data_IF_222939727919
#
_entry.id   IF_222939727919
#
_cell.length_a   1.000
_cell.length_b   1.000
_cell.length_c   1.000
_cell.angle_alpha   90.00
_cell.angle_beta   90.00
_cell.angle_gamma   90.00
#
_symmetry.space_group_name_H-M   'P 1'
#
loop_
_entity.id
_entity.type
_entity.pdbx_description
1 polymer ?
#
# COMPACT_ATOMS: atom_id res chain seq x y z
N UNK A 1 -7.36 23.97 30.21
CA UNK A 1 -6.24 24.63 30.94
C UNK A 1 -6.38 26.28 30.15
N UNK A 2 -6.08 27.40 31.43
CA UNK A 2 -6.01 28.38 31.73
C UNK A 2 -4.84 28.95 30.85
N UNK A 3 -4.39 30.50 30.35
CA UNK A 3 -3.87 30.84 29.66
C UNK A 3 -2.01 31.11 30.34
N UNK A 4 -2.73 30.88 31.69
CA UNK A 4 -1.50 31.18 32.73
C UNK A 4 -0.62 29.35 32.61
N UNK A 5 -1.47 28.89 32.42
CA UNK A 5 -0.80 26.95 32.48
C UNK A 5 -0.12 27.19 31.60
N UNK A 6 -0.81 27.61 30.41
CA UNK A 6 -0.18 27.42 29.40
C UNK A 6 0.70 27.77 29.18
N UNK A 7 1.34 29.18 29.12
CA UNK A 7 2.29 29.55 29.15
C UNK A 7 3.55 28.98 30.10
N UNK A 8 3.06 29.16 31.59
CA UNK A 8 4.25 28.18 32.03
C UNK A 8 5.31 26.70 31.35
N UNK A 9 4.27 26.07 30.15
CA UNK A 9 4.39 25.12 29.98
C UNK A 9 5.24 25.33 28.06
N UNK A 10 4.97 26.60 27.90
CA UNK A 10 4.99 27.13 26.31
C UNK A 10 5.74 28.47 26.37
N UNK A 11 7.22 28.71 25.96
CA UNK A 11 7.57 30.13 25.92
C UNK A 11 7.08 31.05 24.69
N UNK A 12 6.68 30.48 24.20
CA UNK A 12 5.88 31.46 22.97
C UNK A 12 4.59 30.86 22.91
N UNK A 13 4.00 31.53 22.62
CA UNK A 13 2.30 31.68 22.58
C UNK A 13 1.69 31.96 21.05
N UNK A 14 1.51 30.49 20.12
CA UNK A 14 0.96 30.61 19.16
C UNK A 14 -0.85 30.06 18.87
N UNK A 15 -0.94 31.16 18.08
CA UNK A 15 -2.41 31.37 17.79
C UNK A 15 -2.57 31.55 16.22
N UNK A 16 -3.98 31.21 16.17
CA UNK A 16 -4.23 31.27 14.67
C UNK A 16 -5.66 32.51 14.94
N UNK A 17 -6.15 32.42 13.62
CA UNK A 17 -7.17 33.71 13.47
C UNK A 17 -8.54 33.32 13.39
N UNK A 18 -8.94 31.93 12.77
CA UNK A 18 -9.69 31.38 12.97
C UNK A 18 -10.17 29.75 13.21
N UNK A 19 -11.81 29.47 13.26
CA UNK A 19 -11.34 28.07 14.05
C UNK A 19 -11.57 27.38 13.15
N UNK A 20 -11.59 27.90 11.79
CA UNK A 20 -11.57 26.58 10.30
C UNK A 20 -9.89 26.13 10.13
N UNK A 21 -9.03 27.54 10.47
CA UNK A 21 -7.65 27.43 10.07
C UNK A 21 -7.01 26.42 11.80
N UNK A 22 -7.39 26.31 12.91
CA UNK A 22 -7.81 26.20 13.90
C UNK A 22 -8.00 24.25 13.55
N UNK A 23 -9.17 24.21 13.35
CA UNK A 23 -9.65 22.63 12.71
C UNK A 23 -8.61 21.70 11.76
N UNK A 24 -8.37 22.75 11.00
CA UNK A 24 -6.81 21.84 10.23
C UNK A 24 -5.76 21.84 10.43
N UNK A 25 -5.02 22.62 11.46
CA UNK A 25 -3.75 22.79 12.02
C UNK A 25 -3.41 21.99 13.37
N UNK A 26 -4.67 22.01 14.39
CA UNK A 26 -4.75 21.93 15.98
C UNK A 26 -3.91 20.83 15.53
N UNK A 27 -4.50 19.52 15.04
CA UNK A 27 -3.84 18.16 15.00
C UNK A 27 -2.24 18.10 14.72
N UNK A 28 -2.22 18.85 13.50
CA UNK A 28 -0.50 19.22 13.26
C UNK A 28 0.73 19.46 14.46
N UNK A 29 0.07 20.39 14.84
CA UNK A 29 0.50 21.51 15.98
C UNK A 29 0.89 20.56 17.19
N UNK A 30 -0.29 19.61 17.49
CA UNK A 30 -0.23 18.77 18.56
C UNK A 30 1.09 17.48 18.50
N UNK A 31 0.93 17.10 17.26
CA UNK A 31 2.16 16.17 16.96
C UNK A 31 3.30 16.76 17.28
N UNK A 32 3.64 17.87 16.65
CA UNK A 32 4.87 18.54 17.07
C UNK A 32 5.34 18.88 18.52
N UNK A 33 4.17 18.08 19.05
CA UNK A 33 4.24 19.21 20.58
C UNK A 33 4.27 20.19 20.90
N UNK A 34 3.56 21.43 19.86
CA UNK A 34 3.53 22.24 19.82
C UNK A 34 1.96 22.94 20.36
N UNK A 35 1.62 23.76 21.55
CA UNK A 35 0.62 24.08 21.77
C UNK A 35 0.00 25.59 20.88
N UNK A 36 -1.63 25.03 20.45
CA UNK A 36 -1.78 26.25 19.36
C UNK A 36 -2.94 26.82 20.61
N UNK A 37 -3.46 28.09 20.42
CA UNK A 37 -4.61 28.82 20.76
C UNK A 37 -5.76 29.16 19.60
N UNK A 38 -6.97 28.63 19.95
CA UNK A 38 -8.13 29.05 18.65
C UNK A 38 -8.20 30.68 19.07
N UNK A 39 -7.60 31.47 18.25
CA UNK A 39 -8.43 32.92 18.38
C UNK A 39 -9.17 33.10 17.48
N UNK A 40 -9.77 32.24 17.05
CA UNK A 40 -11.38 32.16 16.00
C UNK A 40 -12.46 32.29 16.54
N UNK A 41 -12.53 32.56 17.84
CA UNK A 41 -14.05 32.95 18.46
C UNK A 41 -13.81 34.65 18.60
N UNK A 42 -14.88 35.26 19.04
CA UNK A 42 -14.85 36.85 19.00
C UNK A 42 -14.46 37.43 19.98
N UNK A 43 -13.26 38.43 19.47
CA UNK A 43 -12.06 38.91 19.91
C UNK A 43 -10.99 38.19 20.78
N UNK A 44 -10.75 36.90 20.76
CA UNK A 44 -9.97 36.27 20.72
C UNK A 44 -8.67 36.44 20.23
N UNK A 45 -8.73 36.99 18.79
CA UNK A 45 -7.35 37.16 18.38
C UNK A 45 -7.03 38.88 18.40
N UNK A 46 -7.72 39.19 18.88
CA UNK A 46 -7.30 41.30 18.78
C UNK A 46 -7.15 40.92 20.69
N UNK A 47 -7.34 40.01 21.62
CA UNK A 47 -6.94 40.18 22.95
C UNK A 47 -5.71 39.35 23.10
N UNK A 48 -5.52 38.33 22.47
CA UNK A 48 -4.09 37.73 21.89
C UNK A 48 -2.98 38.72 21.13
N UNK A 49 -3.64 39.11 20.17
CA UNK A 49 -2.36 40.24 19.52
C UNK A 49 -2.18 41.94 21.01
N UNK A 50 -2.98 42.11 21.62
CA UNK A 50 -2.88 42.89 22.61
C UNK A 50 -2.26 42.22 23.96
N UNK A 51 -2.17 40.95 23.91
CA UNK A 51 -1.44 40.23 24.96
C UNK A 51 0.17 40.24 24.77
N UNK A 52 0.31 40.41 23.40
CA UNK A 52 1.58 39.91 22.44
C UNK A 52 3.07 41.61 23.35
N UNK A 53 1.73 42.21 23.55
CA UNK A 53 2.59 43.34 24.80
C UNK A 53 3.51 43.00 26.21
N UNK A 54 3.25 42.09 26.21
CA UNK A 54 3.70 41.48 28.05
C UNK A 54 4.13 40.07 27.62
N UNK A 55 4.08 39.57 26.46
CA UNK A 55 4.49 38.00 26.16
C UNK A 55 5.02 37.87 25.07
N UNK A 56 5.75 36.86 24.48
CA UNK A 56 5.52 36.51 22.80
C UNK A 56 4.69 35.98 22.79
N UNK A 57 3.86 36.46 21.52
CA UNK A 57 2.73 35.70 21.10
C UNK A 57 2.85 35.69 19.28
N UNK A 58 2.43 34.67 18.61
CA UNK A 58 2.74 34.65 17.40
C UNK A 58 1.24 34.11 16.50
N UNK A 59 1.19 35.05 15.45
CA UNK A 59 0.23 34.29 14.85
C UNK A 59 0.75 33.32 13.66
N UNK A 60 -0.09 32.28 14.24
CA UNK A 60 0.56 31.02 12.78
C UNK A 60 -0.54 30.67 11.98
N UNK A 61 -0.50 30.38 10.91
CA UNK A 61 -1.06 30.21 9.40
C UNK A 61 -1.27 28.90 8.74
N UNK A 62 -1.86 28.28 8.26
CA UNK A 62 -2.19 26.76 8.01
C UNK A 62 -0.91 26.59 6.93
N UNK A 63 -0.65 27.55 6.10
CA UNK A 63 0.84 27.38 5.28
C UNK A 63 2.11 26.91 6.56
N UNK A 64 2.43 27.67 7.21
CA UNK A 64 3.60 27.73 8.55
C UNK A 64 3.60 26.29 8.71
N UNK A 65 2.62 25.49 8.98
CA UNK A 65 2.37 24.40 9.74
C UNK A 65 2.73 23.45 8.49
N UNK A 66 2.67 23.76 7.34
CA UNK A 66 3.13 22.92 6.13
C UNK A 66 4.99 22.86 6.23
N UNK A 67 5.09 23.92 6.50
CA UNK A 67 7.05 23.96 6.30
C UNK A 67 7.57 23.34 7.34
N UNK A 68 6.96 22.66 8.25
CA UNK A 68 7.34 22.04 9.60
C UNK A 68 7.40 20.36 9.68
N UNK A 69 7.30 20.05 8.34
CA UNK A 69 7.40 18.44 8.03
C UNK A 69 8.89 18.38 8.12
N UNK A 70 8.96 17.22 8.20
CA UNK A 70 10.86 16.64 8.41
C UNK A 70 11.36 16.47 7.03
N UNK A 71 12.49 17.67 6.42
CA UNK A 71 12.43 17.31 5.21
C UNK A 71 13.41 16.11 4.55
N UNK A 72 13.68 15.59 3.48
CA UNK A 72 14.65 14.42 3.34
C UNK A 72 15.49 14.86 3.12
N UNK A 73 16.47 13.74 3.47
CA UNK A 73 17.95 13.76 3.41
C UNK A 73 18.39 13.98 2.05
N UNK A 74 19.35 14.17 2.00
CA UNK A 74 20.16 14.48 0.67
C UNK A 74 20.19 13.02 -0.29
N UNK A 75 20.61 11.76 0.16
CA UNK A 75 20.20 10.37 -0.38
C UNK A 75 18.92 10.11 -0.81
N UNK A 76 17.79 10.62 0.28
CA UNK A 76 16.50 10.82 -0.39
C UNK A 76 16.35 11.30 -1.45
N UNK A 77 16.32 12.70 -1.45
CA UNK A 77 16.32 13.96 -2.60
C UNK A 77 17.14 13.57 -3.70
N UNK A 78 18.09 12.83 -3.49
CA UNK A 78 18.52 12.49 -4.73
C UNK A 78 18.21 11.05 -5.30
N UNK A 79 17.52 10.44 -4.88
CA UNK A 79 16.47 9.18 -5.16
C UNK A 79 15.13 9.55 -5.60
N UNK A 80 15.08 10.84 -5.15
CA UNK A 80 13.08 11.16 -5.54
C UNK A 80 13.66 12.52 -6.79
N UNK A 81 14.87 12.84 -7.22
CA UNK A 81 14.88 13.98 -7.84
C UNK A 81 14.54 13.80 -9.07
N UNK A 82 13.87 12.69 -9.60
CA UNK A 82 13.41 12.35 -10.87
C UNK A 82 11.62 12.66 -11.18
N UNK A 83 11.57 12.37 -9.50
CA UNK A 83 10.06 12.53 -9.26
C UNK A 83 9.15 14.18 -9.07
N UNK A 84 10.56 14.45 -8.48
CA UNK A 84 10.32 15.58 -8.29
C UNK A 84 9.98 16.91 -9.84
N UNK A 85 11.28 16.56 -10.25
CA UNK A 85 11.43 17.22 -12.23
C UNK A 85 10.12 16.78 -13.02
N UNK A 86 9.81 15.78 -12.76
CA UNK A 86 8.26 15.03 -13.33
C UNK A 86 7.22 15.94 -12.91
N UNK A 87 7.36 16.04 -11.48
CA UNK A 87 5.92 16.78 -10.72
C UNK A 87 5.64 17.82 -11.12
N UNK A 88 7.17 18.83 -11.00
CA UNK A 88 7.02 20.28 -11.15
C UNK A 88 6.83 20.25 -12.54
N UNK A 89 7.10 19.78 -13.69
CA UNK A 89 6.78 19.89 -14.98
C UNK A 89 4.91 19.86 -15.47
N UNK A 90 4.83 18.34 -14.67
CA UNK A 90 3.05 18.48 -14.82
C UNK A 90 2.55 19.56 -14.32
N UNK A 91 2.88 20.16 -13.22
CA UNK A 91 2.17 20.43 -12.23
C UNK A 91 2.79 22.23 -12.44
N UNK A 92 3.28 22.59 -13.34
CA UNK A 92 3.83 23.96 -13.71
C UNK A 92 2.42 25.18 -14.20
N UNK A 93 2.00 24.33 -15.36
CA UNK A 93 0.45 25.32 -15.94
C UNK A 93 -1.02 25.33 -15.26
N UNK A 94 -0.65 24.50 -13.75
CA UNK A 94 -1.34 24.94 -12.39
C UNK A 94 -0.65 26.02 -11.84
N UNK A 95 0.33 26.52 -11.89
CA UNK A 95 1.51 27.32 -11.00
C UNK A 95 1.47 26.96 -9.87
N UNK A 96 1.77 25.65 -9.90
CA UNK A 96 2.03 25.02 -8.15
C UNK A 96 3.17 24.73 -8.33
N UNK A 97 4.16 24.49 -7.38
CA UNK A 97 5.41 24.07 -6.91
C UNK A 97 5.70 22.72 -6.19
N UNK A 98 6.13 21.87 -6.11
CA UNK A 98 6.69 20.61 -5.94
C UNK A 98 7.69 20.77 -4.85
N UNK A 99 7.00 19.76 -3.61
CA UNK A 99 8.07 19.65 -2.59
C UNK A 99 8.32 18.28 -1.82
N UNK A 100 9.03 17.50 -1.41
CA UNK A 100 8.92 16.64 -0.80
C UNK A 100 9.56 16.46 0.32
N UNK A 101 8.42 15.96 1.43
CA UNK A 101 8.63 15.96 2.80
C UNK A 101 8.11 14.89 3.78
N UNK A 102 8.93 14.24 4.46
CA UNK A 102 8.69 12.86 5.24
C UNK A 102 7.33 13.29 5.73
N UNK A 103 6.04 12.12 5.69
CA UNK A 103 4.84 12.56 5.80
C UNK A 103 4.34 10.99 7.00
N UNK A 104 5.03 10.46 7.45
CA UNK A 104 4.76 9.07 7.99
C UNK A 104 3.78 9.58 9.33
N UNK A 105 4.28 9.68 10.33
CA UNK A 105 3.89 9.95 11.70
C UNK A 105 2.66 11.16 11.65
N UNK A 106 2.51 12.21 11.09
CA UNK A 106 1.48 13.26 10.41
C UNK A 106 0.49 12.85 9.96
N UNK A 107 0.35 11.70 9.19
CA UNK A 107 -0.94 11.54 8.45
C UNK A 107 -2.33 10.91 9.58
N UNK A 108 -1.40 10.37 11.19
CA UNK A 108 -2.38 9.96 12.13
C UNK A 108 -3.47 10.79 12.48
N UNK A 109 -2.35 12.35 12.63
CA UNK A 109 -2.89 13.78 13.59
C UNK A 109 -3.58 14.32 12.42
N UNK A 110 -3.78 14.69 11.23
CA UNK A 110 -4.32 15.11 10.14
C UNK A 110 -6.04 15.21 10.39
N UNK A 111 -7.05 16.06 10.95
CA UNK A 111 -8.02 16.34 11.02
C UNK A 111 -8.77 15.27 9.22
N UNK A 112 -10.00 14.68 9.92
CA UNK A 112 -10.74 13.43 9.33
C UNK A 112 -11.88 14.20 8.56
N UNK A 113 -11.46 14.48 7.29
CA UNK A 113 -12.69 15.41 6.66
C UNK A 113 -13.46 14.07 5.69
N UNK A 114 -14.98 14.47 5.29
CA UNK A 114 -15.33 13.87 4.63
C UNK A 114 -14.93 13.15 2.71
N UNK A 115 -13.78 13.72 3.15
CA UNK A 115 -12.56 12.56 1.66
C UNK A 115 -11.85 12.00 2.38
N UNK A 116 -11.43 11.78 3.88
CA UNK A 116 -10.48 11.00 4.10
C UNK A 116 -10.83 9.51 4.06
N UNK A 117 -9.35 8.63 4.26
CA UNK A 117 -9.89 7.39 4.17
C UNK A 117 -10.47 7.26 5.47
N UNK A 118 -11.14 6.18 5.98
CA UNK A 118 -11.56 5.18 7.07
C UNK A 118 -10.37 4.97 8.10
N UNK A 119 -10.33 4.98 9.31
CA UNK A 119 -9.45 4.25 9.87
C UNK A 119 -8.98 2.73 9.78
N UNK A 120 -9.51 2.17 9.15
CA UNK A 120 -9.46 0.51 9.05
C UNK A 120 -8.36 0.57 7.32
N UNK A 121 -8.61 1.69 6.54
CA UNK A 121 -8.18 1.98 5.08
C UNK A 121 -6.69 2.40 5.77
N UNK A 122 -6.17 3.89 6.40
CA UNK A 122 -5.43 4.38 6.78
C UNK A 122 -4.27 2.79 7.52
N UNK A 123 -5.25 2.21 8.56
CA UNK A 123 -4.31 1.58 9.04
C UNK A 123 -3.88 -0.12 7.92
N UNK A 124 -4.44 -0.03 7.47
CA UNK A 124 -4.01 -0.92 6.18
C UNK A 124 -2.87 -0.18 4.94
N UNK A 125 -2.80 0.56 4.90
CA UNK A 125 -1.96 1.17 4.60
C UNK A 125 -0.68 1.36 5.34
N UNK A 126 -0.51 1.52 6.23
CA UNK A 126 0.74 1.03 7.49
C UNK A 126 1.01 -0.86 7.11
N UNK A 127 0.13 -0.84 6.74
CA UNK A 127 0.39 -2.56 6.97
C UNK A 127 1.41 -3.09 5.54
N UNK A 128 0.66 -2.13 4.51
CA UNK A 128 1.12 -2.78 2.83
C UNK A 128 2.06 -2.24 3.08
N UNK A 129 2.87 -1.02 3.54
CA UNK A 129 3.98 0.27 3.57
C UNK A 129 5.24 -0.59 3.95
N UNK A 130 4.82 -1.40 5.38
CA UNK A 130 5.85 -2.66 6.77
C UNK A 130 5.97 -3.78 5.60
N UNK A 131 4.95 -3.84 4.86
CA UNK A 131 5.32 -5.50 4.13
C UNK A 131 5.76 -5.14 2.67
N UNK A 132 6.25 -4.19 2.13
CA UNK A 132 6.68 -3.46 0.50
C UNK A 132 7.30 -2.79 0.66
N UNK A 133 7.72 -2.01 1.40
CA UNK A 133 8.31 -0.57 1.73
C UNK A 133 9.64 -1.38 2.42
N UNK A 134 8.96 -1.59 3.74
CA UNK A 134 10.22 -1.72 5.02
C UNK A 134 11.12 -3.29 5.02
N UNK A 135 10.18 -3.86 4.57
CA UNK A 135 10.03 -5.33 4.71
C UNK A 135 10.41 -5.50 5.98
N UNK A 136 9.61 -5.24 7.17
CA UNK A 136 9.47 -5.22 8.34
C UNK A 136 7.68 -5.83 8.75
N UNK A 137 8.36 -7.35 8.30
CA UNK A 137 7.11 -8.37 8.78
C UNK A 137 6.35 -8.66 9.99
N UNK A 138 7.01 -8.48 11.53
CA UNK A 138 6.60 -8.58 12.59
C UNK A 138 5.68 -7.25 12.74
N UNK A 139 6.49 -5.94 12.09
CA UNK A 139 5.44 -4.71 12.56
C UNK A 139 4.04 -4.59 11.82
N UNK A 140 4.04 -5.53 10.02
CA UNK A 140 2.95 -5.11 9.77
C UNK A 140 1.80 -6.16 10.49
N UNK A 141 2.04 -7.26 10.99
CA UNK A 141 1.15 -8.07 11.77
C UNK A 141 0.77 -7.19 13.12
N UNK A 142 2.00 -6.74 13.72
CA UNK A 142 1.27 -5.65 14.81
C UNK A 142 0.11 -4.84 14.56
N UNK A 143 0.48 -4.20 13.34
CA UNK A 143 -0.29 -3.04 12.77
C UNK A 143 -1.52 -3.80 11.60
N UNK A 144 -1.46 -4.82 11.53
CA UNK A 144 -2.47 -5.51 11.60
C UNK A 144 -3.87 -5.94 12.45
N UNK A 145 -3.15 -6.14 13.72
CA UNK A 145 -4.18 -6.85 14.65
C UNK A 145 -5.61 -6.26 14.63
N UNK A 146 -6.05 -4.46 14.65
CA UNK A 146 -6.79 -3.95 14.81
C UNK A 146 -8.07 -4.30 13.60
N UNK A 147 -7.36 -4.85 12.42
CA UNK A 147 -7.98 -4.87 11.47
C UNK A 147 -8.99 -6.47 11.82
N UNK A 148 -7.46 -7.23 11.73
CA UNK A 148 -8.12 -8.38 12.42
C UNK A 148 -9.01 -9.25 13.10
N UNK A 149 -9.14 -8.56 13.92
CA UNK A 149 -9.65 -8.54 15.60
C UNK A 149 -10.91 -7.74 15.22
N UNK A 150 -11.50 -7.00 14.01
CA UNK A 150 -12.75 -6.41 13.89
C UNK A 150 -13.04 -4.93 14.51
N UNK A 151 -12.08 -4.81 15.44
CA UNK A 151 -11.12 -3.73 16.54
C UNK A 151 -11.93 -2.52 15.42
N UNK A 152 -11.35 -2.60 14.10
CA UNK A 152 -11.48 -1.76 13.36
C UNK A 152 -12.19 -2.47 12.08
N UNK A 153 -13.40 -1.61 11.25
CA UNK A 153 -14.44 -1.79 10.16
C UNK A 153 -14.08 -0.82 9.11
N UNK A 154 -13.92 -1.84 8.32
CA UNK A 154 -14.23 -1.00 7.04
C UNK A 154 -15.22 -2.48 6.01
N UNK A 155 -15.61 -2.15 4.89
CA UNK A 155 -16.61 -3.37 3.82
C UNK A 155 -15.68 -4.23 2.69
N UNK A 156 -14.40 -3.34 2.54
CA UNK A 156 -13.56 -3.74 1.84
C UNK A 156 -12.08 -4.70 2.74
N UNK A 157 -11.42 -3.28 3.29
CA UNK A 157 -9.90 -3.51 4.09
C UNK A 157 -9.83 -5.50 4.42
N UNK A 158 -10.51 -5.62 5.60
CA UNK A 158 -10.25 -6.99 5.86
C UNK A 158 -10.01 -8.13 4.98
N UNK A 159 -10.42 -7.79 3.46
CA UNK A 159 -10.44 -8.26 2.14
C UNK A 159 -9.07 -8.60 2.04
N UNK A 160 -8.69 -7.05 1.98
CA UNK A 160 -7.22 -7.43 1.34
C UNK A 160 -6.20 -7.47 2.59
N UNK A 161 -6.10 -7.45 3.58
CA UNK A 161 -5.09 -7.71 4.51
C UNK A 161 -4.72 -8.53 4.89
N UNK A 162 -5.96 -9.36 5.43
CA UNK A 162 -5.53 -11.34 4.55
C UNK A 162 -4.28 -11.92 3.78
N UNK A 163 -4.63 -11.26 2.60
CA UNK A 163 -3.80 -11.50 1.65
C UNK A 163 -2.41 -10.87 1.48
N UNK A 164 -2.59 -9.82 1.95
CA UNK A 164 -0.94 -8.97 2.23
C UNK A 164 -0.23 -10.06 3.16
N UNK A 165 -0.67 -10.48 4.04
CA UNK A 165 -0.08 -10.87 5.50
C UNK A 165 0.47 -12.54 4.72
N UNK A 166 -0.02 -13.16 3.46
CA UNK A 166 0.68 -14.70 3.94
C UNK A 166 1.99 -14.73 3.18
N UNK A 167 2.42 -13.75 2.23
CA UNK A 167 4.18 -13.48 1.97
C UNK A 167 4.72 -14.10 3.69
N UNK A 168 4.70 -12.41 4.08
CA UNK A 168 4.90 -12.33 5.37
C UNK A 168 5.07 -13.45 6.78
N UNK A 169 3.95 -14.11 6.69
CA UNK A 169 3.95 -15.22 7.98
C UNK A 169 4.92 -16.64 7.05
N UNK A 170 4.91 -16.86 5.92
CA UNK A 170 5.51 -17.53 4.93
C UNK A 170 6.99 -17.62 5.69
N UNK A 171 7.67 -15.84 5.26
CA UNK A 171 8.97 -15.23 5.52
C UNK A 171 9.00 -15.46 7.31
N UNK A 172 8.23 -15.05 7.88
CA UNK A 172 8.69 -15.13 9.63
C UNK A 172 8.22 -16.76 9.72
N UNK A 173 8.39 -17.87 8.99
CA UNK A 173 8.44 -19.65 8.93
C UNK A 173 6.80 -19.72 9.64
N UNK A 174 5.79 -19.10 9.44
CA UNK A 174 4.46 -19.42 10.33
C UNK A 174 3.46 -19.78 9.19
N UNK A 175 3.43 -21.43 8.72
CA UNK A 175 2.64 -21.51 7.20
C UNK A 175 1.48 -22.21 7.82
N UNK A 176 1.37 -22.22 9.05
CA UNK A 176 -0.33 -22.64 9.29
C UNK A 176 -0.80 -21.46 9.42
N UNK A 177 -0.77 -20.66 10.60
CA UNK A 177 -1.58 -19.15 10.64
C UNK A 177 -1.59 -18.66 8.93
N UNK A 178 -0.65 -18.68 7.86
CA UNK A 178 -0.57 -18.49 6.63
C UNK A 178 -1.49 -18.79 5.95
N UNK A 179 -1.99 -20.71 6.05
CA UNK A 179 -2.72 -21.29 6.01
C UNK A 179 -4.56 -20.79 6.18
N UNK A 180 -3.98 -20.52 7.93
CA UNK A 180 -5.61 -20.21 8.63
C UNK A 180 -5.92 -18.90 7.59
N UNK A 181 -4.90 -18.25 7.76
CA UNK A 181 -5.20 -16.40 6.92
C UNK A 181 -5.90 -16.38 5.56
N UNK A 182 -5.34 -17.18 4.60
CA UNK A 182 -5.80 -17.94 3.22
C UNK A 182 -7.13 -18.69 3.52
N UNK A 183 -7.31 -19.11 4.15
CA UNK A 183 -8.74 -19.87 4.19
C UNK A 183 -9.86 -19.03 4.51
N UNK A 184 -9.53 -18.23 4.99
CA UNK A 184 -10.31 -16.59 5.70
C UNK A 184 -10.55 -15.67 4.38
N UNK A 185 -9.34 -15.24 4.32
CA UNK A 185 -9.64 -13.92 3.36
C UNK A 185 -9.92 -14.70 1.60
N UNK A 186 -9.16 -15.73 1.06
CA UNK A 186 -9.95 -16.41 0.33
C UNK A 186 -11.44 -16.39 0.19
N UNK A 187 -11.87 -16.89 1.27
CA UNK A 187 -13.31 -17.26 1.06
C UNK A 187 -13.78 -15.68 0.62
N UNK A 188 -14.02 -14.66 1.68
CA UNK A 188 -14.54 -13.51 1.57
C UNK A 188 -13.84 -12.58 -0.05
N UNK A 189 -12.84 -12.53 -1.15
CA UNK A 189 -12.60 -12.41 -1.94
C UNK A 189 -13.03 -13.64 -3.39
N UNK A 190 -12.81 -14.55 -3.31
CA UNK A 190 -13.16 -15.25 -4.40
C UNK A 190 -14.23 -15.65 -4.99
N UNK A 191 -15.40 -14.59 -4.72
CA UNK A 191 -15.98 -13.99 -6.01
C UNK A 191 -16.28 -12.57 -6.45
N UNK A 192 -15.14 -11.83 -5.89
CA UNK A 192 -14.91 -10.69 -6.61
C UNK A 192 -13.92 -10.49 -7.65
N UNK A 193 -14.27 -9.67 -8.64
CA UNK A 193 -13.74 -9.50 -9.73
C UNK A 193 -12.70 -8.29 -9.08
N UNK A 194 -13.37 -7.45 -8.64
CA UNK A 194 -12.61 -6.09 -8.36
C UNK A 194 -10.98 -6.71 -7.03
N UNK A 195 -11.39 -7.57 -6.53
CA UNK A 195 -9.84 -7.94 -5.97
C UNK A 195 -8.85 -9.43 -6.19
N UNK A 196 -8.94 -8.82 -7.66
CA UNK A 196 -7.64 -9.73 -8.28
C UNK A 196 -6.21 -9.55 -7.78
N UNK A 197 -6.06 -8.57 -7.60
CA UNK A 197 -4.70 -7.98 -6.48
C UNK A 197 -4.35 -9.58 -5.91
N UNK A 198 -5.64 -8.79 -4.58
CA UNK A 198 -5.35 -9.95 -3.60
C UNK A 198 -5.78 -11.50 -4.03
N UNK A 199 -6.42 -11.62 -4.60
CA UNK A 199 -6.39 -13.38 -5.28
C UNK A 199 -5.13 -13.67 -5.92
N UNK A 200 -4.15 -12.65 -6.62
CA UNK A 200 -3.04 -13.19 -6.99
C UNK A 200 -2.03 -13.36 -5.86
N UNK A 201 -2.29 -12.96 -4.99
CA UNK A 201 -1.29 -13.58 -3.57
C UNK A 201 -1.71 -14.35 -2.90
N UNK A 202 -3.16 -14.84 -2.45
CA UNK A 202 -3.21 -16.03 -3.05
C UNK A 202 -2.89 -17.26 -3.48
N UNK A 203 -2.85 -16.42 -4.85
CA UNK A 203 -2.15 -17.79 -5.58
C UNK A 203 -0.53 -18.01 -5.93
N UNK A 204 0.20 -17.19 -5.01
CA UNK A 204 1.39 -17.08 -4.51
C UNK A 204 1.38 -17.70 -3.28
N UNK A 205 1.01 -17.42 -3.04
CA UNK A 205 0.93 -18.46 -1.19
C UNK A 205 0.85 -19.93 -1.76
N UNK A 206 -0.44 -20.34 -2.58
CA UNK A 206 -0.69 -21.73 -3.05
C UNK A 206 1.31 -22.47 -3.42
N UNK A 207 1.45 -21.47 -4.59
CA UNK A 207 2.35 -21.59 -4.92
C UNK A 207 3.74 -22.10 -4.26
N UNK A 208 3.66 -21.27 -2.87
CA UNK A 208 4.83 -21.11 -2.35
C UNK A 208 4.69 -22.58 -1.37
N UNK A 209 3.74 -22.73 -1.06
CA UNK A 209 3.64 -23.57 0.06
C UNK A 209 3.50 -25.13 -0.74
N UNK A 210 3.75 -25.41 -1.76
CA UNK A 210 3.76 -26.85 -2.88
C UNK A 210 1.83 -27.19 -2.93
N UNK A 211 1.01 -26.86 -2.23
CA UNK A 211 -0.73 -26.68 -2.95
C UNK A 211 -0.77 -26.55 -4.07
N UNK A 212 0.47 -27.40 -5.18
CA UNK A 212 -0.08 -27.23 -6.66
C UNK A 212 -1.47 -27.41 -7.29
N UNK A 213 -2.04 -28.62 -6.55
CA UNK A 213 -2.87 -28.96 -7.14
C UNK A 213 -4.50 -27.90 -6.97
N UNK A 214 -4.42 -26.91 -5.39
CA UNK A 214 -5.19 -26.00 -5.65
C UNK A 214 -4.38 -25.03 -6.26
N UNK A 215 -3.87 -24.20 -6.21
CA UNK A 215 -3.05 -23.27 -7.01
C UNK A 215 -3.76 -23.54 -8.68
N UNK A 216 -3.98 -25.10 -9.06
CA UNK A 216 -4.12 -24.64 -10.49
C UNK A 216 -5.83 -24.57 -10.79
N UNK A 217 -6.18 -24.94 -9.34
CA UNK A 217 -7.99 -24.64 -9.42
C UNK A 217 -8.12 -23.09 -8.93
N UNK A 218 -7.47 -22.79 -8.45
CA UNK A 218 -7.50 -21.40 -8.36
C UNK A 218 -7.32 -20.27 -9.67
N UNK A 219 -6.02 -20.65 -10.15
CA UNK A 219 -6.00 -20.40 -11.79
C UNK A 219 -6.84 -20.52 -12.39
N UNK A 220 -7.26 -21.73 -12.75
CA UNK A 220 -9.09 -22.27 -13.67
C UNK A 220 -9.73 -21.23 -13.42
N UNK A 221 -10.08 -20.98 -12.09
CA UNK A 221 -10.67 -20.21 -12.25
C UNK A 221 -11.15 -19.13 -12.08
N UNK A 222 -9.90 -18.24 -12.00
CA UNK A 222 -9.72 -16.56 -12.22
C UNK A 222 -9.61 -16.21 -13.31
N UNK A 223 -8.52 -17.36 -14.02
CA UNK A 223 -8.21 -16.99 -15.78
C UNK A 223 -9.10 -16.57 -16.60
N UNK A 224 -9.96 -16.67 -16.69
CA UNK A 224 -10.63 -16.16 -17.90
C UNK A 224 -11.37 -14.65 -17.20
N UNK A 225 -11.68 -14.40 -16.15
CA UNK A 225 -11.81 -13.06 -15.69
C UNK A 225 -10.43 -11.83 -15.69
N UNK A 226 -9.26 -12.78 -15.42
CA UNK A 226 -8.06 -12.04 -15.18
C UNK A 226 -7.89 -11.48 -16.98
N UNK A 227 -7.72 -12.38 -17.70
CA UNK A 227 -7.59 -11.98 -19.25
C UNK A 227 -8.57 -10.83 -19.80
N UNK A 228 -9.67 -10.90 -18.86
CA UNK A 228 -10.44 -9.71 -19.48
C UNK A 228 -10.08 -8.35 -18.77
N UNK A 229 -9.75 -8.66 -17.20
CA UNK A 229 -9.44 -7.57 -16.64
C UNK A 229 -9.60 -6.16 -17.53
N UNK A 230 -9.88 -5.03 -17.11
CA UNK A 230 -9.26 -3.31 -17.45
C UNK A 230 -8.21 -3.36 -16.73
N UNK A 231 -8.31 -3.40 -15.19
CA UNK A 231 -7.12 -3.04 -14.68
C UNK A 231 -5.96 -4.09 -14.75
N UNK A 232 -4.83 -3.14 -15.46
CA UNK A 232 -3.65 -4.24 -16.62
C UNK A 232 -2.31 -4.28 -15.41
N UNK A 233 -2.68 -3.68 -14.03
CA UNK A 233 -1.63 -3.64 -12.86
C UNK A 233 -1.80 -5.38 -12.26
N UNK A 234 -3.28 -5.09 -11.80
CA UNK A 234 -4.50 -6.05 -11.50
C UNK A 234 -3.75 -8.05 -12.37
N UNK A 235 -3.90 -7.64 -14.21
CA UNK A 235 -3.32 -8.33 -15.21
C UNK A 235 -2.03 -9.01 -14.51
N UNK A 236 -0.94 -7.78 -14.40
CA UNK A 236 0.50 -8.19 -14.12
C UNK A 236 0.46 -8.99 -12.99
N UNK A 237 -0.14 -8.71 -12.02
CA UNK A 237 0.04 -9.50 -10.40
C UNK A 237 -0.29 -10.73 -11.14
N UNK A 238 -1.34 -10.75 -11.36
CA UNK A 238 -2.04 -12.66 -11.58
C UNK A 238 -1.43 -12.91 -12.48
N UNK A 239 -0.63 -12.53 -13.86
CA UNK A 239 0.30 -13.44 -14.49
C UNK A 239 1.49 -13.32 -13.91
N UNK A 240 2.37 -12.67 -12.79
CA UNK A 240 3.29 -12.89 -12.35
C UNK A 240 3.21 -13.91 -11.29
N UNK A 241 2.02 -14.06 -10.58
CA UNK A 241 1.72 -15.57 -9.99
C UNK A 241 1.17 -16.51 -10.77
N UNK A 242 0.60 -16.71 -11.84
CA UNK A 242 1.01 -17.79 -12.83
C UNK A 242 2.14 -18.37 -13.14
N UNK A 243 2.90 -17.39 -13.52
CA UNK A 243 4.24 -17.60 -13.97
C UNK A 243 5.03 -18.14 -12.91
N UNK A 244 5.03 -17.71 -11.68
CA UNK A 244 5.68 -18.35 -10.76
C UNK A 244 4.62 -19.63 -10.73
N UNK A 245 3.73 -20.02 -10.69
CA UNK A 245 3.32 -21.29 -10.56
C UNK A 245 3.67 -21.99 -11.33
N UNK A 246 3.56 -21.86 -12.43
CA UNK A 246 4.10 -22.61 -14.10
C UNK A 246 5.56 -22.83 -13.38
N UNK A 247 6.59 -22.31 -13.16
CA UNK A 247 7.62 -23.00 -12.84
C UNK A 247 7.99 -23.88 -11.82
N UNK A 248 7.09 -23.62 -10.50
CA UNK A 248 6.99 -24.44 -9.65
C UNK A 248 6.73 -26.02 -9.66
N UNK A 249 5.58 -25.87 -10.90
CA UNK A 249 5.23 -27.27 -11.31
C UNK A 249 6.17 -27.81 -12.46
N UNK A 250 6.82 -27.02 -13.33
CA UNK A 250 8.21 -27.30 -14.13
C UNK A 250 9.24 -28.03 -12.83
N UNK A 251 9.93 -27.39 -12.59
CA UNK A 251 10.64 -28.07 -10.59
C UNK A 251 10.04 -29.11 -10.20
N UNK A 252 8.56 -29.33 -10.24
CA UNK A 252 8.27 -30.81 -9.96
C UNK A 252 8.17 -31.99 -11.12
N UNK A 253 8.66 -31.53 -11.89
CA UNK A 253 8.80 -32.67 -13.81
C UNK A 253 7.61 -32.99 -13.86
N UNK A 254 6.73 -31.73 -13.59
CA UNK A 254 4.88 -32.16 -14.29
C UNK A 254 5.28 -31.35 -15.69
N UNK A 255 5.29 -31.95 -17.14
CA UNK A 255 5.71 -32.05 -17.96
C UNK A 255 4.28 -30.97 -18.48
N UNK A 256 3.13 -31.75 -18.30
CA UNK A 256 1.80 -31.04 -18.88
C UNK A 256 0.70 -30.83 -18.02
N UNK A 257 -0.79 -29.82 -17.88
CA UNK A 257 -1.94 -30.00 -16.75
C UNK A 257 -2.91 -29.35 -17.71
N UNK A 258 -3.65 -29.96 -16.89
CA UNK A 258 -5.55 -30.12 -17.40
C UNK A 258 -5.58 -29.22 -16.52
N UNK A 259 -6.08 -27.79 -17.42
CA UNK A 259 -6.58 -26.56 -17.08
C UNK A 259 -8.24 -25.94 -18.26
N UNK A 260 -9.16 -25.47 -17.60
CA UNK A 260 -9.89 -25.12 -18.82
C UNK A 260 -10.00 -23.70 -19.08
N UNK A 261 -9.34 -23.23 -20.19
CA UNK A 261 -9.22 -21.54 -20.59
C UNK A 261 -10.59 -21.04 -21.21
N UNK A 262 -10.65 -20.28 -21.26
CA UNK A 262 -12.05 -19.14 -22.32
C UNK A 262 -11.36 -19.58 -23.56
N UNK A 263 -12.28 -19.75 -24.60
CA UNK A 263 -12.20 -19.60 -25.93
C UNK A 263 -11.84 -18.58 -26.18
N UNK A 264 -11.40 -17.48 -26.21
CA UNK A 264 -11.19 -16.22 -26.62
C UNK A 264 -8.79 -16.61 -26.31
N UNK A 265 -8.66 -17.36 -25.74
CA UNK A 265 -6.83 -17.37 -25.27
C UNK A 265 -6.38 -17.93 -26.21
N UNK A 266 -5.42 -16.74 -26.98
CA UNK A 266 -4.68 -17.36 -28.09
C UNK A 266 -4.47 -19.12 -28.36
N UNK A 267 -4.29 -19.71 -26.89
CA UNK A 267 -3.42 -20.33 -27.41
C UNK A 267 -4.68 -21.61 -26.59
N UNK A 268 -5.72 -21.69 -27.01
CA UNK A 268 -6.96 -22.26 -26.25
C UNK A 268 -6.74 -23.59 -26.81
N UNK A 269 -6.80 -24.92 -26.12
CA UNK A 269 -6.89 -26.00 -26.56
C UNK A 269 -8.31 -26.97 -26.13
N UNK A 270 -8.94 -27.30 -26.98
CA UNK A 270 -10.04 -27.95 -26.57
C UNK A 270 -10.18 -28.96 -25.68
N UNK A 271 -9.33 -29.73 -25.53
CA UNK A 271 -8.78 -31.19 -24.77
C UNK A 271 -8.48 -30.70 -23.21
N UNK A 272 -8.47 -29.12 -23.24
CA UNK A 272 -7.88 -28.26 -21.90
C UNK A 272 -6.19 -28.57 -21.32
N UNK A 273 -5.71 -29.66 -22.41
CA UNK A 273 -4.32 -30.27 -21.82
C UNK A 273 -3.31 -29.29 -22.76
N UNK A 274 -2.59 -28.38 -21.93
CA UNK A 274 -1.32 -27.63 -22.04
C UNK A 274 -0.21 -28.52 -21.62
N UNK A 275 0.71 -27.85 -22.77
CA UNK A 275 2.53 -28.12 -21.79
C UNK A 275 2.24 -26.82 -20.71
N UNK A 276 3.05 -27.55 -19.70
CA UNK A 276 4.02 -26.44 -18.83
C UNK A 276 4.55 -25.67 -18.95
N UNK A 277 5.28 -25.86 -20.03
CA UNK A 277 6.11 -24.99 -20.95
C UNK A 277 6.10 -23.76 -21.66
N UNK A 278 4.84 -24.03 -22.25
CA UNK A 278 3.68 -23.09 -23.25
C UNK A 278 3.39 -22.17 -22.48
N UNK A 279 2.61 -22.21 -21.18
CA UNK A 279 1.79 -21.52 -20.39
C UNK A 279 2.87 -20.89 -19.83
N UNK A 280 3.89 -21.10 -19.43
CA UNK A 280 5.15 -20.64 -18.73
C UNK A 280 5.78 -19.53 -19.16
N UNK A 281 6.16 -20.08 -20.77
CA UNK A 281 6.44 -18.43 -21.90
C UNK A 281 5.55 -17.71 -22.09
N UNK A 282 4.26 -18.43 -22.12
CA UNK A 282 3.14 -17.46 -22.12
C UNK A 282 2.66 -16.00 -21.12
N UNK A 283 2.79 -16.72 -20.08
CA UNK A 283 2.39 -15.96 -18.56
C UNK A 283 4.11 -14.96 -18.14
N UNK A 284 4.56 -15.27 -18.85
CA UNK A 284 6.49 -14.91 -18.69
C UNK A 284 6.27 -13.33 -19.61
N UNK A 285 5.94 -14.00 -20.90
CA UNK A 285 6.09 -12.82 -21.98
C UNK A 285 5.11 -11.72 -21.85
N UNK A 286 3.77 -11.88 -20.96
CA UNK A 286 3.07 -11.39 -20.99
C UNK A 286 3.04 -10.31 -19.58
N UNK A 287 3.51 -10.91 -18.64
CA UNK A 287 4.07 -10.28 -17.38
C UNK A 287 4.95 -9.26 -17.51
N UNK A 288 6.20 -9.75 -18.77
CA UNK A 288 7.21 -8.68 -18.55
C UNK A 288 6.85 -7.61 -19.69
N UNK A 289 5.64 -7.91 -20.96
CA UNK A 289 4.56 -6.88 -21.51
C UNK A 289 4.22 -5.59 -21.11
N UNK A 290 3.66 -6.23 -19.72
CA UNK A 290 3.23 -5.54 -19.27
C UNK A 290 4.05 -4.62 -17.82
N UNK A 291 4.86 -5.13 -17.51
CA UNK A 291 6.32 -4.59 -16.71
C UNK A 291 6.78 -3.58 -17.38
N UNK A 292 7.12 -3.66 -18.67
CA UNK A 292 8.01 -2.72 -19.35
C UNK A 292 7.11 -1.58 -19.91
N UNK A 293 5.50 -1.96 -20.03
CA UNK A 293 4.53 -0.90 -20.26
C UNK A 293 4.49 0.31 -19.24
N UNK A 294 4.31 -0.61 -17.97
CA UNK A 294 4.54 0.32 -16.75
C UNK A 294 5.88 1.51 -16.26
N UNK A 295 6.53 0.64 -16.66
CA UNK A 295 8.03 1.28 -16.46
C UNK A 295 8.12 2.46 -17.52
N UNK A 296 7.89 2.28 -18.65
CA UNK A 296 8.30 2.80 -19.63
C UNK A 296 7.32 4.43 -19.41
N UNK A 297 5.53 3.87 -18.74
CA UNK A 297 4.82 5.23 -18.15
C UNK A 297 5.10 6.17 -17.34
N UNK A 298 5.98 5.26 -16.30
CA UNK A 298 6.06 6.02 -14.84
C UNK A 298 8.08 6.07 -14.98
N UNK A 299 8.68 5.73 -16.01
CA UNK A 299 9.67 6.79 -16.48
C UNK A 299 10.71 6.02 -15.66
N UNK A 300 10.30 4.47 -14.73
CA UNK A 300 11.78 3.71 -13.70
C UNK A 300 11.23 2.22 -13.95
N UNK A 301 11.67 1.40 -13.42
CA UNK A 301 12.31 -0.14 -13.84
C UNK A 301 11.37 -1.01 -12.87
N UNK A 302 10.68 -0.58 -12.00
CA UNK A 302 9.86 -0.98 -10.65
C UNK A 302 9.58 -2.08 -10.85
N UNK A 303 8.25 -2.24 -11.94
CA UNK A 303 7.12 -3.52 -12.28
C UNK A 303 8.80 -4.46 -12.73
N UNK A 304 9.50 -4.20 -14.21
CA UNK A 304 10.55 -4.97 -14.01
C UNK A 304 11.02 -5.49 -12.93
N UNK A 305 11.56 -4.90 -12.02
CA UNK A 305 12.55 -5.17 -10.86
C UNK A 305 11.45 -6.48 -9.74
N UNK A 306 9.79 -5.64 -9.71
CA UNK A 306 9.21 -6.59 -9.35
C UNK A 306 9.02 -8.15 -9.68
N UNK A 307 8.76 -8.29 -11.48
CA UNK A 307 9.08 -9.74 -11.98
C UNK A 307 10.39 -10.26 -11.50
N UNK A 308 11.03 -9.66 -11.30
CA UNK A 308 12.96 -10.37 -10.98
C UNK A 308 12.59 -10.69 -9.37
N UNK A 309 11.44 -10.40 -8.72
CA UNK A 309 11.50 -10.90 -7.23
C UNK A 309 10.97 -12.62 -7.51
N UNK A 310 10.73 -13.19 -8.35
CA UNK A 310 10.52 -14.58 -8.92
C UNK A 310 11.10 -15.05 -7.96
N UNK A 311 12.92 -15.23 -8.07
CA UNK A 311 13.95 -15.60 -7.57
C UNK A 311 13.75 -15.89 -6.45
N UNK A 312 13.12 -15.17 -5.25
CA UNK A 312 13.66 -14.83 -4.33
C UNK A 312 11.88 -15.24 -3.54
N UNK A 313 11.39 -15.46 -4.71
CA UNK A 313 9.89 -16.69 -3.75
C UNK A 313 10.39 -17.64 -4.22
N UNK A 314 11.23 -18.39 -5.33
CA UNK A 314 11.92 -19.82 -5.67
C UNK A 314 12.54 -20.28 -3.98
N UNK A 315 13.60 -19.49 -3.78
CA UNK A 315 14.20 -19.62 -2.74
C UNK A 315 13.38 -19.61 -1.56
N UNK A 316 12.27 -18.85 -0.67
CA UNK A 316 11.35 -18.90 0.07
C UNK A 316 10.77 -20.63 0.34
N UNK A 317 10.39 -20.89 -1.08
CA UNK A 317 9.33 -21.94 -1.69
C UNK A 317 10.20 -23.10 -1.18
N UNK A 318 11.37 -23.27 -1.66
CA UNK A 318 12.03 -24.46 -1.33
C UNK A 318 12.36 -24.66 0.22
N UNK A 319 12.29 -23.61 1.38
CA UNK A 319 12.65 -23.90 2.43
C UNK A 319 11.28 -24.27 2.69
N UNK A 320 10.18 -24.18 2.57
CA UNK A 320 8.54 -24.49 2.95
C UNK A 320 8.51 -26.08 2.37
N UNK A 321 9.17 -27.05 1.43
CA UNK A 321 9.44 -28.35 1.30
C UNK A 321 10.45 -29.20 1.78
N UNK A 322 11.39 -28.52 2.82
CA UNK A 322 11.75 -29.39 3.71
C UNK A 322 11.59 -29.68 5.11
#
# INVERSE_FOLDING_TARGET
MTLKEFREKNSVLRYVSSHDQYRQISGVAAAQGEAIINGGYVYDSELLERFSELYPVEQVDAAGFAQTFEDITLAERESVFDLLQTADQVLRPFQCATDIKKYHELLKQTPTGHLSNCAACVQDSEVFYAVHILGQDNTAFEKAKPILSGKLRCAEVPHLTYGTLLLPLLRLNQPEEAARLHKIGYRLVSNSTALLGTISEHLLFLGITGEIAKAIQLLEKHFAFAFRAPDLNYRFQFYKAAKFLTERILLSNLKSIKIRMPKTFPNYKENGNYAVIDLDSWFGKEASRLASQFDSRNGNDSYMKNLGELKALHELSQKHLQ
#
